data_IF_507065486912
#
_entry.id   IF_507065486912
#
_cell.length_a   1.000
_cell.length_b   1.000
_cell.length_c   1.000
_cell.angle_alpha   90.00
_cell.angle_beta   90.00
_cell.angle_gamma   90.00
#
_symmetry.space_group_name_H-M   'P 1'
#
loop_
_entity.id
_entity.type
_entity.pdbx_description
1 polymer ?
#
# COMPACT_ATOMS: atom_id res chain seq x y z
N UNK A 1 -34.16 -26.42 -5.01
CA UNK A 1 -33.46 -25.99 -6.74
C UNK A 1 -33.06 -24.24 -5.55
N UNK A 2 -31.57 -23.80 -5.77
CA UNK A 2 -31.32 -22.44 -5.13
C UNK A 2 -32.06 -21.19 -6.14
N UNK A 3 -32.40 -20.44 -5.06
CA UNK A 3 -33.01 -19.46 -6.10
C UNK A 3 -31.95 -18.17 -6.46
N UNK A 4 -31.35 -18.35 -7.81
CA UNK A 4 -30.70 -17.01 -8.19
C UNK A 4 -31.39 -15.66 -8.11
N UNK A 5 -29.93 -14.93 -7.38
CA UNK A 5 -30.32 -13.55 -7.48
C UNK A 5 -29.27 -12.59 -8.52
N UNK A 6 -29.50 -11.41 -8.71
CA UNK A 6 -29.14 -10.63 -9.93
C UNK A 6 -29.42 -9.36 -9.60
N UNK A 7 -28.26 -8.79 -9.16
CA UNK A 7 -28.21 -7.06 -8.85
C UNK A 7 -27.49 -6.56 -10.19
N UNK A 8 -28.20 -5.64 -11.10
CA UNK A 8 -27.51 -4.68 -11.93
C UNK A 8 -28.26 -4.06 -11.88
N UNK A 9 -26.81 -2.79 -11.53
CA UNK A 9 -26.53 -1.61 -10.95
C UNK A 9 -26.26 -0.55 -11.54
N UNK A 10 -26.14 0.84 -11.55
CA UNK A 10 -24.68 1.98 -12.05
C UNK A 10 -24.37 2.34 -10.73
N UNK A 11 -23.29 3.15 -10.57
CA UNK A 11 -22.86 3.98 -9.75
C UNK A 11 -22.30 5.18 -10.27
N UNK A 12 -22.84 6.30 -9.70
CA UNK A 12 -23.00 7.81 -10.89
C UNK A 12 -22.38 8.70 -9.38
N UNK A 13 -21.55 9.94 -10.21
CA UNK A 13 -21.26 10.96 -9.28
C UNK A 13 -22.61 11.70 -9.57
N UNK A 14 -22.52 12.19 -8.05
CA UNK A 14 -23.22 13.27 -7.48
C UNK A 14 -24.00 14.53 -8.13
N UNK A 15 -22.64 15.09 -8.43
CA UNK A 15 -22.67 16.37 -9.27
C UNK A 15 -22.63 16.73 -10.53
N UNK A 16 -21.58 15.48 -11.15
CA UNK A 16 -21.98 15.46 -12.75
C UNK A 16 -22.64 14.26 -13.42
N UNK A 17 -23.22 13.67 -12.46
CA UNK A 17 -24.43 12.78 -12.95
C UNK A 17 -23.75 11.72 -13.70
N UNK A 18 -22.49 11.50 -14.11
CA UNK A 18 -21.61 10.64 -14.84
C UNK A 18 -21.27 9.36 -14.46
N UNK A 19 -21.37 8.38 -15.16
CA UNK A 19 -21.14 7.47 -14.50
C UNK A 19 -19.58 6.95 -13.93
N UNK A 20 -18.86 6.20 -13.00
CA UNK A 20 -18.07 6.46 -12.26
C UNK A 20 -17.67 5.03 -12.49
N UNK A 21 -16.25 4.48 -13.38
CA UNK A 21 -15.94 3.53 -13.63
C UNK A 21 -14.80 3.07 -12.35
N UNK A 22 -14.06 1.58 -12.44
CA UNK A 22 -12.85 1.03 -11.65
C UNK A 22 -13.44 1.28 -10.07
N UNK A 23 -14.42 0.90 -9.55
CA UNK A 23 -14.99 0.98 -8.21
C UNK A 23 -15.13 -0.37 -8.10
N UNK A 24 -15.06 -0.86 -7.04
CA UNK A 24 -15.39 -2.26 -6.12
C UNK A 24 -15.97 -2.11 -5.77
N UNK A 25 -17.69 -2.43 -6.13
CA UNK A 25 -19.03 -2.55 -5.31
C UNK A 25 -19.05 -3.88 -4.69
N UNK A 26 -19.25 -3.62 -3.59
CA UNK A 26 -19.88 -5.64 -2.80
C UNK A 26 -21.53 -5.03 -2.49
N UNK A 27 -22.32 -6.34 -2.30
CA UNK A 27 -23.88 -6.19 -1.94
C UNK A 27 -23.40 -7.00 -0.81
N UNK A 28 -24.23 -6.55 0.42
CA UNK A 28 -23.98 -7.36 1.65
C UNK A 28 -25.60 -7.78 2.12
N UNK A 29 -25.79 -8.76 3.17
CA UNK A 29 -27.15 -9.20 3.36
C UNK A 29 -27.02 -8.57 4.75
N UNK A 30 -28.17 -8.01 5.32
CA UNK A 30 -28.23 -6.95 6.64
C UNK A 30 -28.55 -8.11 7.20
N UNK A 31 -28.14 -9.00 8.17
CA UNK A 31 -28.58 -9.53 9.53
C UNK A 31 -28.02 -8.90 10.75
N UNK A 32 -29.02 -9.59 11.43
CA UNK A 32 -28.94 -8.76 13.19
C UNK A 32 -27.36 -9.19 13.41
N UNK A 33 -26.81 -10.21 13.25
CA UNK A 33 -25.85 -10.58 13.73
C UNK A 33 -24.05 -10.93 13.10
N UNK A 34 -24.08 -10.85 12.02
CA UNK A 34 -23.22 -11.34 11.02
C UNK A 34 -23.69 -10.88 9.96
N UNK A 35 -22.88 -9.58 8.93
CA UNK A 35 -23.62 -9.62 7.55
C UNK A 35 -22.69 -10.46 6.34
N UNK A 36 -23.40 -10.80 5.49
CA UNK A 36 -22.91 -11.78 4.49
C UNK A 36 -22.80 -11.40 3.11
N UNK A 37 -21.50 -11.24 2.43
CA UNK A 37 -21.05 -10.59 1.77
C UNK A 37 -21.59 -11.73 0.56
N UNK A 38 -22.90 -10.66 -0.17
CA UNK A 38 -23.32 -11.49 -1.27
C UNK A 38 -22.51 -11.99 -2.86
N UNK A 39 -21.37 -10.63 -3.03
CA UNK A 39 -20.94 -10.84 -3.72
C UNK A 39 -20.48 -9.57 -4.33
N UNK A 40 -19.22 -9.14 -4.80
CA UNK A 40 -18.23 -8.06 -5.46
C UNK A 40 -18.10 -8.35 -7.03
N UNK A 41 -17.90 -6.92 -7.48
CA UNK A 41 -17.60 -6.87 -8.58
C UNK A 41 -16.86 -5.25 -8.99
N UNK A 42 -16.36 -4.76 -10.20
CA UNK A 42 -15.57 -3.38 -10.35
C UNK A 42 -16.83 -2.62 -11.58
N UNK A 43 -16.96 -1.62 -10.99
CA UNK A 43 -17.89 -0.95 -12.22
C UNK A 43 -16.80 -0.75 -13.46
N UNK A 44 -18.15 -0.67 -14.67
CA UNK A 44 -17.32 -0.60 -15.88
C UNK A 44 -17.19 0.60 -16.36
N UNK A 45 -16.68 1.47 -17.63
CA UNK A 45 -16.58 2.77 -17.98
C UNK A 45 -17.76 3.41 -17.66
N UNK A 46 -18.82 3.27 -17.64
CA UNK A 46 -20.42 4.12 -18.06
C UNK A 46 -20.23 3.68 -16.39
N UNK A 47 -19.97 3.34 -15.28
CA UNK A 47 -20.31 2.84 -13.79
C UNK A 47 -21.12 1.83 -13.59
N UNK A 48 -21.19 1.04 -14.43
CA UNK A 48 -22.35 0.10 -14.88
C UNK A 48 -21.74 -1.77 -13.86
N UNK A 49 -22.29 -2.14 -13.52
CA UNK A 49 -21.50 -3.35 -12.95
C UNK A 49 -23.26 -3.98 -12.47
N UNK A 50 -22.83 -5.87 -12.85
CA UNK A 50 -23.70 -6.58 -12.78
C UNK A 50 -23.33 -8.03 -12.33
N UNK A 51 -24.04 -8.22 -10.82
CA UNK A 51 -23.81 -9.44 -9.91
C UNK A 51 -24.64 -10.41 -9.79
N UNK A 52 -24.45 -11.51 -9.58
CA UNK A 52 -25.63 -13.11 -9.28
C UNK A 52 -24.81 -13.42 -8.13
N UNK A 53 -26.02 -13.96 -7.32
CA UNK A 53 -25.33 -15.18 -6.49
C UNK A 53 -27.04 -15.33 -6.18
N UNK A 54 -26.67 -16.97 -5.07
CA UNK A 54 -27.94 -17.69 -4.94
C UNK A 54 -28.07 -17.59 -3.44
N UNK A 55 -29.53 -18.23 -3.45
CA UNK A 55 -30.01 -18.35 -1.97
C UNK A 55 -29.15 -19.06 -0.89
N UNK A 56 -28.62 -19.46 -1.12
CA UNK A 56 -27.07 -20.41 -0.04
C UNK A 56 -26.94 -19.49 0.65
N UNK A 57 -26.40 -17.71 0.05
CA UNK A 57 -25.51 -17.38 0.35
C UNK A 57 -26.38 -16.56 2.05
N UNK A 58 -27.44 -16.69 2.10
CA UNK A 58 -28.34 -15.49 3.29
C UNK A 58 -29.47 -16.99 4.09
N UNK A 59 -29.07 -18.10 3.06
CA UNK A 59 -30.64 -18.90 3.72
C UNK A 59 -30.40 -19.91 5.28
N UNK A 60 -28.44 -19.79 5.46
CA UNK A 60 -28.18 -20.39 6.65
C UNK A 60 -28.21 -19.99 8.32
N UNK A 61 -28.47 -18.97 8.14
CA UNK A 61 -28.55 -18.31 9.28
C UNK A 61 -29.72 -17.46 9.92
N UNK A 62 -30.32 -17.16 8.52
CA UNK A 62 -31.90 -16.37 8.51
C UNK A 62 -33.31 -17.21 8.48
N UNK A 63 -34.62 -16.85 9.21
CA UNK A 63 -35.36 -17.69 8.51
C UNK A 63 -36.35 -16.63 7.61
N UNK A 64 -35.26 -15.89 7.05
CA UNK A 64 -36.44 -15.02 5.88
C UNK A 64 -35.39 -15.51 5.05
N UNK A 65 -37.35 -15.40 3.59
CA UNK A 65 -37.49 -15.82 2.47
C UNK A 65 -36.27 -14.90 1.58
N UNK A 66 -36.05 -13.44 2.14
CA UNK A 66 -35.45 -12.70 1.60
C UNK A 66 -34.64 -11.80 1.73
N UNK A 67 -33.22 -11.74 1.03
CA UNK A 67 -32.22 -10.34 1.80
C UNK A 67 -32.92 -9.45 1.54
N UNK A 68 -32.16 -8.65 2.97
CA UNK A 68 -31.95 -7.43 3.11
C UNK A 68 -30.73 -6.84 2.39
N UNK A 69 -30.32 -6.31 1.39
CA UNK A 69 -29.06 -6.09 0.29
C UNK A 69 -29.12 -4.23 0.81
N UNK A 70 -27.78 -3.97 1.32
CA UNK A 70 -26.94 -3.04 1.31
C UNK A 70 -25.79 -3.11 0.39
N UNK A 71 -25.06 -1.85 0.10
CA UNK A 71 -23.50 -1.66 -1.08
C UNK A 71 -22.57 -1.09 -0.28
N UNK A 72 -21.31 -1.54 -0.11
CA UNK A 72 -20.35 -0.75 0.16
C UNK A 72 -19.40 -0.53 -1.27
N UNK A 73 -18.72 0.74 -1.57
CA UNK A 73 -18.28 1.17 -2.52
C UNK A 73 -16.85 1.51 -2.37
N UNK A 74 -16.02 0.88 -2.55
CA UNK A 74 -14.48 1.16 -2.69
C UNK A 74 -13.85 2.26 -4.22
N UNK A 75 -13.06 2.98 -3.42
CA UNK A 75 -12.10 3.05 -4.69
C UNK A 75 -10.39 2.54 -3.75
N UNK A 76 -10.29 1.67 -4.45
CA UNK A 76 -8.86 0.87 -4.08
C UNK A 76 -9.23 0.10 -2.95
N UNK A 77 -8.67 0.51 -1.85
CA UNK A 77 -9.34 0.11 -0.57
C UNK A 77 -10.20 0.69 0.46
N UNK A 78 -10.05 1.79 -0.05
CA UNK A 78 -10.74 2.94 1.12
C UNK A 78 -12.50 3.14 0.69
N UNK A 79 -13.30 2.80 1.47
CA UNK A 79 -14.45 2.67 1.34
C UNK A 79 -14.92 4.40 1.33
N UNK A 80 -15.71 4.38 0.28
CA UNK A 80 -16.30 5.94 -0.37
C UNK A 80 -17.95 5.51 0.74
N UNK A 81 -18.59 4.99 0.13
CA UNK A 81 -20.28 4.63 0.66
C UNK A 81 -20.27 3.76 1.06
N UNK A 82 -21.23 3.61 1.74
CA UNK A 82 -22.04 2.39 2.10
C UNK A 82 -23.62 3.01 2.30
N UNK A 83 -24.16 2.04 1.86
CA UNK A 83 -25.78 2.17 1.94
C UNK A 83 -26.54 1.52 3.15
N UNK A 84 -25.40 0.99 4.14
CA UNK A 84 -25.62 0.35 5.54
C UNK A 84 -26.85 1.06 6.21
N UNK A 85 -27.21 2.15 6.40
CA UNK A 85 -28.72 2.52 6.90
C UNK A 85 -29.22 2.36 6.40
N UNK A 86 -29.56 2.31 4.66
CA UNK A 86 -30.42 2.51 4.05
C UNK A 86 -30.26 0.96 2.74
N UNK A 87 -30.88 -0.22 4.13
CA UNK A 87 -31.07 -1.66 3.12
C UNK A 87 -32.13 -1.76 2.09
N UNK A 88 -31.83 -1.95 0.61
CA UNK A 88 -33.12 -2.57 0.09
C UNK A 88 -33.45 -3.80 0.85
N UNK A 89 -34.93 -3.58 2.17
CA UNK A 89 -35.57 -4.75 1.93
C UNK A 89 -36.07 -5.65 1.12
N UNK A 90 -36.11 -7.28 1.71
CA UNK A 90 -36.72 -7.97 1.10
C UNK A 90 -36.56 -8.42 -0.16
N UNK A 91 -35.23 -8.06 -1.01
CA UNK A 91 -34.72 -7.71 -2.49
C UNK A 91 -35.45 -8.96 -3.32
N UNK A 92 -36.05 -8.71 -4.73
CA UNK A 92 -36.33 -9.66 -5.33
C UNK A 92 -35.28 -10.34 -6.37
N UNK A 93 -35.48 -11.11 -6.96
CA UNK A 93 -34.75 -11.99 -7.35
C UNK A 93 -33.66 -11.00 -8.45
N UNK A 94 -34.90 -10.00 -9.21
CA UNK A 94 -33.63 -8.85 -9.88
C UNK A 94 -34.05 -7.58 -9.50
N UNK A 95 -32.89 -6.82 -9.13
CA UNK A 95 -32.75 -5.68 -8.84
C UNK A 95 -32.13 -4.73 -9.44
N UNK A 96 -32.75 -3.61 -9.40
CA UNK A 96 -31.79 -2.46 -10.53
C UNK A 96 -31.65 -1.27 -9.57
N UNK A 97 -30.09 -0.96 -9.22
CA UNK A 97 -29.89 -0.36 -8.51
C UNK A 97 -29.14 1.22 -8.84
N UNK A 98 -29.28 2.61 -8.89
CA UNK A 98 -28.43 3.31 -9.06
C UNK A 98 -28.16 4.41 -8.08
N UNK A 99 -26.39 4.28 -7.53
CA UNK A 99 -26.22 4.45 -6.65
C UNK A 99 -24.99 5.54 -6.40
N UNK A 100 -25.33 6.51 -5.86
CA UNK A 100 -24.99 8.17 -5.75
C UNK A 100 -23.72 8.11 -5.52
N UNK A 101 -22.67 8.22 -5.69
CA UNK A 101 -21.27 8.90 -4.78
C UNK A 101 -21.26 10.17 -5.19
N UNK A 102 -20.70 11.31 -4.05
CA UNK A 102 -20.36 12.44 -4.22
C UNK A 102 -18.68 12.33 -3.83
N UNK A 103 -17.92 12.11 -4.94
CA UNK A 103 -16.57 12.19 -5.06
C UNK A 103 -16.14 13.75 -5.05
N UNK A 104 -14.64 13.95 -4.03
CA UNK A 104 -14.58 15.49 -4.11
C UNK A 104 -13.64 15.53 -5.58
N UNK A 105 -13.73 16.90 -5.95
CA UNK A 105 -13.07 17.10 -7.11
C UNK A 105 -11.77 17.03 -7.58
N UNK A 106 -10.93 16.99 -6.20
CA UNK A 106 -9.24 16.30 -6.34
C UNK A 106 -8.71 15.14 -6.41
N UNK A 107 -10.38 14.29 -6.43
CA UNK A 107 -10.06 12.21 -6.61
C UNK A 107 -9.91 12.52 -8.03
N UNK A 108 -11.02 13.40 -8.75
CA UNK A 108 -11.10 13.15 -10.01
C UNK A 108 -9.72 13.81 -11.00
N UNK A 109 -9.21 13.40 -12.07
CA UNK A 109 -7.98 14.18 -12.52
C UNK A 109 -8.81 14.73 -13.79
N UNK A 110 -8.92 16.25 -13.37
CA UNK A 110 -9.05 17.13 -14.03
C UNK A 110 -8.09 17.14 -15.60
N UNK A 111 -8.76 16.59 -17.18
CA UNK A 111 -8.95 16.58 -18.33
C UNK A 111 -9.29 15.48 -19.09
N UNK A 112 -9.39 16.36 -20.41
CA UNK A 112 -10.02 15.24 -21.90
C UNK A 112 -9.13 14.45 -21.69
N UNK A 113 -8.17 14.41 -21.32
CA UNK A 113 -7.29 12.66 -21.46
C UNK A 113 -7.69 11.93 -20.54
N UNK A 114 -8.44 10.61 -20.70
CA UNK A 114 -8.60 9.73 -20.40
C UNK A 114 -7.36 9.10 -19.91
N UNK A 115 -6.59 9.72 -18.43
CA UNK A 115 -5.84 9.24 -17.28
C UNK A 115 -6.18 7.61 -17.49
N UNK A 116 -5.28 6.75 -18.00
CA UNK A 116 -5.63 5.41 -18.33
C UNK A 116 -5.47 4.47 -16.74
N UNK A 117 -6.19 3.85 -16.77
CA UNK A 117 -6.30 2.93 -15.69
C UNK A 117 -5.32 2.59 -14.88
N UNK A 118 -4.49 2.07 -15.66
CA UNK A 118 -3.17 1.80 -15.28
C UNK A 118 -2.49 3.28 -14.28
N UNK A 119 -2.53 4.42 -14.72
CA UNK A 119 -2.22 5.72 -13.51
C UNK A 119 -3.31 5.60 -12.52
N UNK A 120 -4.21 5.16 -12.21
CA UNK A 120 -5.06 4.77 -11.32
C UNK A 120 -4.47 4.43 -10.70
N UNK A 121 -4.86 2.92 -11.20
CA UNK A 121 -4.02 1.75 -9.95
C UNK A 121 -2.41 2.02 -9.91
N UNK A 122 -1.85 2.74 -10.30
CA UNK A 122 -0.52 2.77 -10.07
C UNK A 122 -0.65 3.86 -8.58
N UNK A 123 -1.41 5.12 -8.60
CA UNK A 123 -1.72 5.61 -7.30
C UNK A 123 -2.41 5.07 -6.27
N UNK A 124 -3.34 3.95 -6.38
CA UNK A 124 -3.93 3.13 -5.28
C UNK A 124 -2.99 2.40 -5.30
N UNK A 125 -1.90 1.84 -6.13
CA UNK A 125 -0.99 0.95 -5.43
C UNK A 125 0.15 1.38 -4.75
N UNK A 126 0.57 2.90 -4.64
CA UNK A 126 1.53 3.23 -4.01
C UNK A 126 0.80 3.67 -2.96
N UNK A 127 -0.46 3.81 -2.05
CA UNK A 127 -1.33 4.24 -1.37
C UNK A 127 -1.44 2.92 -0.73
N UNK A 128 -1.01 1.92 -1.14
CA UNK A 128 -1.00 0.22 -0.85
C UNK A 128 0.02 0.03 -0.26
N UNK A 129 1.48 0.13 -0.55
CA UNK A 129 2.71 -0.06 -0.51
C UNK A 129 3.08 1.50 0.47
N UNK A 130 2.09 2.00 0.45
CA UNK A 130 2.63 3.69 1.84
C UNK A 130 2.16 3.18 3.20
N UNK A 131 3.19 2.87 4.74
CA UNK A 131 2.68 2.65 5.55
C UNK A 131 1.87 4.03 6.16
N UNK A 132 0.85 4.54 5.58
CA UNK A 132 0.02 5.10 6.48
C UNK A 132 -0.53 5.21 7.68
N UNK A 133 -0.49 4.05 7.92
CA UNK A 133 -1.85 3.40 9.22
C UNK A 133 -0.84 3.43 10.29
N UNK A 134 0.54 4.39 10.29
CA UNK A 134 0.95 4.79 11.88
C UNK A 134 0.60 6.25 12.04
N UNK A 135 0.47 7.11 11.08
CA UNK A 135 0.31 8.31 11.70
C UNK A 135 -1.58 8.62 11.43
N UNK A 136 -2.31 7.68 11.10
CA UNK A 136 -3.40 7.57 11.29
C UNK A 136 -3.98 7.56 12.98
N UNK A 137 -3.00 6.01 13.51
CA UNK A 137 -3.20 5.69 14.97
C UNK A 137 -2.66 6.59 15.93
N UNK A 138 -1.66 7.42 15.56
CA UNK A 138 -1.27 8.44 16.59
C UNK A 138 -2.27 9.63 16.74
N UNK A 139 -3.12 9.97 15.66
CA UNK A 139 -4.16 11.08 15.39
C UNK A 139 -5.35 10.63 16.17
N UNK A 140 -5.66 9.02 16.25
CA UNK A 140 -7.08 8.86 17.05
C UNK A 140 -6.96 8.34 18.85
N UNK A 141 -5.15 8.38 18.97
CA UNK A 141 -5.00 8.42 20.25
C UNK A 141 -5.29 10.03 20.58
N UNK A 142 -4.94 10.73 19.94
CA UNK A 142 -4.92 12.42 20.86
C UNK A 142 -6.32 12.77 20.62
N UNK A 143 -7.02 12.51 20.16
CA UNK A 143 -8.60 13.30 20.10
C UNK A 143 -9.58 13.03 20.79
N UNK A 144 -10.02 12.23 21.92
CA UNK A 144 -11.10 12.19 22.33
C UNK A 144 -11.38 13.47 22.53
N UNK A 145 -12.81 14.09 22.12
CA UNK A 145 -13.60 15.30 22.39
C UNK A 145 -13.74 15.84 20.62
N UNK A 146 -14.55 15.75 20.17
CA UNK A 146 -15.39 16.87 19.07
C UNK A 146 -14.82 16.43 17.91
N UNK A 147 -15.74 15.23 17.05
CA UNK A 147 -15.28 15.20 15.48
C UNK A 147 -15.62 16.64 14.69
N UNK A 148 -16.87 17.28 15.56
CA UNK A 148 -17.81 18.46 14.39
C UNK A 148 -16.66 19.55 14.44
N UNK A 149 -15.40 19.45 14.86
CA UNK A 149 -14.02 20.92 14.53
C UNK A 149 -13.43 20.52 13.41
N UNK A 150 -13.13 19.25 13.06
CA UNK A 150 -12.74 19.06 12.18
C UNK A 150 -12.95 19.34 10.48
N UNK A 151 -14.23 19.21 10.36
CA UNK A 151 -14.47 19.79 9.31
C UNK A 151 -14.15 21.49 8.57
N UNK A 152 -14.14 21.93 10.29
CA UNK A 152 -13.96 23.56 10.42
C UNK A 152 -12.47 23.95 10.01
N UNK A 153 -11.37 23.06 10.70
CA UNK A 153 -10.20 23.24 10.96
C UNK A 153 -9.60 23.04 9.40
N UNK A 154 -10.30 21.93 8.48
CA UNK A 154 -9.88 21.84 6.88
C UNK A 154 -11.03 22.84 6.13
N UNK A 155 -11.83 22.97 6.23
CA UNK A 155 -12.49 24.32 5.68
C UNK A 155 -11.72 25.77 5.76
N UNK A 156 -11.34 26.16 7.00
CA UNK A 156 -11.01 27.29 7.18
C UNK A 156 -9.45 26.93 6.88
N UNK A 157 -8.58 26.03 6.63
CA UNK A 157 -7.23 26.13 6.24
C UNK A 157 -7.09 26.09 4.80
N UNK A 158 -8.11 25.81 3.95
CA UNK A 158 -8.00 25.80 2.30
C UNK A 158 -8.34 27.24 1.88
N UNK A 159 -8.84 28.08 2.23
CA UNK A 159 -8.90 29.56 2.29
C UNK A 159 -7.99 30.22 2.13
N UNK A 160 -7.02 30.28 3.18
CA UNK A 160 -5.14 30.64 3.07
C UNK A 160 -4.32 29.96 2.82
N UNK A 161 -4.21 29.19 1.88
CA UNK A 161 -3.08 28.51 1.52
C UNK A 161 -2.85 29.55 0.56
N UNK A 162 -1.76 30.31 0.84
CA UNK A 162 -1.04 30.98 -0.37
C UNK A 162 -0.12 29.61 -0.58
N UNK A 163 -0.01 29.03 -1.74
CA UNK A 163 0.72 28.19 -2.01
C UNK A 163 2.53 27.78 -2.02
N UNK A 164 2.83 27.77 -0.63
CA UNK A 164 4.29 27.50 -0.22
C UNK A 164 4.53 26.13 -0.86
N UNK A 165 5.66 26.15 -1.62
CA UNK A 165 6.05 24.72 -2.28
C UNK A 165 5.50 23.74 -0.74
N UNK A 166 5.26 22.18 -1.85
CA UNK A 166 5.07 20.87 -0.73
C UNK A 166 6.38 20.74 0.20
N UNK A 167 6.46 20.83 0.85
CA UNK A 167 7.53 20.84 2.04
C UNK A 167 7.87 19.35 1.91
N UNK A 168 9.13 18.81 1.10
CA UNK A 168 9.36 17.53 0.90
C UNK A 168 9.97 16.89 2.09
N UNK A 169 9.17 15.56 2.23
CA UNK A 169 9.45 14.64 2.90
C UNK A 169 11.12 14.80 3.48
N UNK A 170 11.41 15.24 4.91
CA UNK A 170 13.17 14.48 5.28
C UNK A 170 13.79 13.93 4.69
N UNK A 171 15.03 13.97 3.94
CA UNK A 171 15.63 12.55 4.00
C UNK A 171 15.97 11.70 5.21
N UNK A 172 15.58 10.56 4.28
CA UNK A 172 15.76 9.51 5.44
C UNK A 172 17.44 8.67 4.87
N UNK A 173 17.92 8.64 6.55
CA UNK A 173 18.77 8.09 6.57
C UNK A 173 19.21 6.70 5.55
N UNK A 174 18.09 5.80 5.10
CA UNK A 174 18.05 4.39 4.17
C UNK A 174 18.19 5.22 2.81
N UNK A 175 18.10 6.66 2.49
CA UNK A 175 18.15 6.92 1.30
C UNK A 175 19.65 7.54 0.89
N UNK A 176 20.39 7.07 2.36
CA UNK A 176 21.99 7.79 1.84
C UNK A 176 23.22 6.60 2.37
N UNK A 177 22.67 6.21 3.00
CA UNK A 177 23.31 5.30 4.00
C UNK A 177 23.53 3.95 2.90
N UNK A 178 24.74 2.94 2.34
CA UNK A 178 24.49 1.96 1.35
C UNK A 178 24.50 2.02 -0.03
N UNK A 179 24.07 3.64 0.11
CA UNK A 179 23.84 3.45 -1.58
C UNK A 179 24.65 3.97 -2.26
N UNK A 180 24.52 4.14 -3.59
CA UNK A 180 25.49 4.63 -4.75
C UNK A 180 25.72 5.85 -4.47
N UNK A 181 26.61 6.55 -4.21
CA UNK A 181 27.13 8.28 -4.78
C UNK A 181 26.31 9.01 -5.35
N UNK A 182 26.54 8.37 -6.59
CA UNK A 182 25.49 8.69 -7.85
C UNK A 182 24.10 9.14 -7.27
N UNK A 183 23.51 8.27 -6.88
CA UNK A 183 21.87 8.28 -6.63
C UNK A 183 22.23 9.06 -5.32
N UNK A 184 22.36 9.00 -4.23
CA UNK A 184 23.13 10.22 -3.29
C UNK A 184 22.65 11.50 -3.46
N UNK A 185 23.55 11.65 -4.21
CA UNK A 185 24.11 13.09 -4.88
C UNK A 185 22.83 13.72 -5.70
N UNK A 186 21.72 12.81 -6.76
CA UNK A 186 20.76 12.74 -7.14
C UNK A 186 19.56 13.06 -6.32
N UNK A 187 19.26 12.66 -4.80
CA UNK A 187 18.42 12.25 -4.51
C UNK A 187 18.70 13.94 -3.10
N UNK A 188 19.88 14.17 -2.86
CA UNK A 188 20.46 15.40 -1.92
C UNK A 188 19.63 16.65 -2.89
N UNK A 189 20.48 17.07 -4.03
CA UNK A 189 20.25 17.88 -5.02
C UNK A 189 18.49 18.30 -4.74
N UNK A 190 17.93 17.37 -5.37
CA UNK A 190 16.40 16.94 -5.20
C UNK A 190 15.74 17.72 -3.91
N UNK A 191 16.45 17.56 -2.92
CA UNK A 191 15.72 17.70 -1.53
C UNK A 191 16.36 19.13 -0.98
N UNK A 192 17.39 20.02 -2.04
CA UNK A 192 17.90 21.19 -1.29
C UNK A 192 18.71 20.67 -0.67
N UNK A 193 19.80 19.62 0.06
CA UNK A 193 20.51 19.26 0.83
C UNK A 193 21.87 19.61 -0.07
N UNK A 194 23.01 20.45 0.72
CA UNK A 194 24.31 20.96 -0.25
C UNK A 194 25.15 19.36 0.55
N UNK A 195 25.70 19.31 -0.63
CA UNK A 195 26.67 17.74 -0.35
C UNK A 195 28.55 18.77 -0.18
N UNK A 196 28.60 19.05 0.95
CA UNK A 196 30.01 19.31 1.23
C UNK A 196 31.43 18.21 0.60
N UNK A 197 31.62 17.75 1.65
CA UNK A 197 33.19 17.39 1.17
C UNK A 197 32.89 15.70 0.85
N UNK A 198 33.64 14.95 -0.02
CA UNK A 198 33.04 13.74 0.04
C UNK A 198 34.86 12.99 0.19
N UNK A 199 34.63 12.03 1.25
CA UNK A 199 36.18 11.81 2.02
C UNK A 199 35.88 9.85 1.15
N UNK A 200 37.17 9.28 1.36
CA UNK A 200 36.97 7.87 1.42
C UNK A 200 36.98 7.28 2.96
N UNK A 201 36.03 6.36 2.91
CA UNK A 201 35.87 5.64 4.35
C UNK A 201 37.35 5.04 4.98
N UNK A 202 37.63 5.19 5.79
CA UNK A 202 39.13 4.59 6.71
C UNK A 202 38.43 4.36 8.15
N UNK A 203 38.38 2.91 7.70
CA UNK A 203 37.79 2.34 8.75
C UNK A 203 38.70 2.28 10.29
N UNK A 204 39.72 3.11 10.19
CA UNK A 204 40.74 2.76 10.91
C UNK A 204 40.91 4.33 11.73
N UNK A 205 39.84 5.62 11.65
CA UNK A 205 39.60 6.68 11.81
C UNK A 205 39.71 6.51 13.44
N UNK A 206 40.77 8.29 13.84
CA UNK A 206 40.88 8.06 15.29
C UNK A 206 39.35 8.41 16.01
N UNK A 207 39.59 8.54 17.24
CA UNK A 207 38.63 8.87 18.28
C UNK A 207 37.79 10.31 18.18
N UNK A 208 38.53 10.53 17.55
CA UNK A 208 37.63 12.15 16.69
C UNK A 208 36.67 12.11 16.05
N UNK A 209 36.54 11.12 14.76
CA UNK A 209 35.39 10.70 13.63
C UNK A 209 34.17 9.87 14.56
N UNK A 210 35.04 9.27 15.54
CA UNK A 210 33.58 8.70 16.37
C UNK A 210 32.65 9.02 16.94
N UNK A 211 33.50 10.52 18.00
CA UNK A 211 32.24 11.29 18.56
C UNK A 211 31.44 12.20 17.56
N UNK A 212 31.47 12.66 16.34
CA UNK A 212 30.57 12.72 15.24
C UNK A 212 29.47 12.17 14.82
N UNK A 213 29.93 10.75 15.15
CA UNK A 213 28.77 9.42 14.52
C UNK A 213 27.75 9.52 15.67
N UNK A 214 27.77 10.03 17.41
CA UNK A 214 26.34 10.67 17.68
C UNK A 214 25.25 11.15 17.19
N UNK A 215 25.89 11.84 16.13
CA UNK A 215 24.50 12.55 14.80
C UNK A 215 23.75 11.59 14.07
N UNK A 216 23.82 10.35 13.71
CA UNK A 216 23.71 9.44 12.50
C UNK A 216 22.25 9.82 12.37
N UNK A 217 21.15 9.64 13.61
CA UNK A 217 20.13 9.72 13.49
C UNK A 217 19.02 11.02 13.52
N UNK A 218 19.66 11.80 12.95
CA UNK A 218 18.75 13.09 12.72
C UNK A 218 18.51 13.26 11.17
N UNK A 219 17.03 13.38 11.12
CA UNK A 219 16.46 13.63 9.76
C UNK A 219 17.30 15.04 8.85
N UNK A 220 17.88 14.57 8.02
CA UNK A 220 17.99 15.99 7.27
C UNK A 220 17.05 16.86 6.56
N UNK A 221 17.51 18.27 6.70
CA UNK A 221 16.83 18.81 6.78
C UNK A 221 16.72 19.55 5.60
N UNK A 222 16.04 19.87 4.67
CA UNK A 222 16.44 21.37 3.87
C UNK A 222 17.33 22.42 3.82
N UNK A 223 18.33 23.10 3.14
CA UNK A 223 19.48 23.70 3.56
C UNK A 223 20.52 23.63 4.04
N UNK A 224 21.08 21.78 4.85
CA UNK A 224 21.54 21.28 5.93
C UNK A 224 22.90 21.18 4.83
N UNK A 225 24.22 21.85 4.82
CA UNK A 225 25.48 21.19 4.16
C UNK A 225 25.71 19.40 5.40
N UNK A 226 26.09 18.91 4.20
CA UNK A 226 26.65 17.28 4.97
C UNK A 226 27.87 17.20 4.14
N UNK A 227 28.72 16.07 4.66
CA UNK A 227 29.93 16.03 4.24
C UNK A 227 29.75 14.12 4.25
N UNK A 228 30.37 13.45 3.11
CA UNK A 228 30.00 12.11 2.72
C UNK A 228 31.30 11.37 2.84
N UNK A 229 31.01 9.92 3.43
CA UNK A 229 32.11 8.98 3.64
C UNK A 229 31.73 8.24 2.78
N UNK A 230 32.56 7.24 1.77
CA UNK A 230 32.47 6.38 0.74
C UNK A 230 33.40 5.29 0.92
N UNK A 231 33.27 4.30 0.40
CA UNK A 231 33.94 3.09 0.34
C UNK A 231 33.22 2.70 -1.07
N UNK A 232 34.22 2.42 -2.20
CA UNK A 232 33.95 2.22 -3.36
C UNK A 232 32.86 2.92 -4.30
N UNK A 233 32.50 3.96 -3.94
CA UNK A 233 31.36 4.28 -4.45
C UNK A 233 30.21 3.99 -3.83
N UNK A 234 30.02 3.52 -2.71
CA UNK A 234 29.11 3.79 -1.75
C UNK A 234 29.18 4.10 -0.58
N UNK A 235 28.07 5.19 -0.18
CA UNK A 235 28.26 6.14 1.18
C UNK A 235 28.38 5.08 2.40
N UNK A 236 28.92 5.06 3.22
CA UNK A 236 29.13 4.31 4.64
C UNK A 236 28.44 5.48 5.90
N UNK A 237 28.44 6.62 5.54
CA UNK A 237 27.71 7.66 6.48
C UNK A 237 28.04 8.78 5.88
N UNK A 238 27.23 9.73 6.97
CA UNK A 238 27.14 11.59 6.66
C UNK A 238 27.79 12.30 7.99
N UNK A 239 27.98 13.46 7.87
CA UNK A 239 28.04 14.11 8.92
C UNK A 239 27.69 15.64 8.47
N UNK A 240 26.98 16.15 9.52
CA UNK A 240 26.65 17.65 9.20
C UNK A 240 27.88 18.26 8.94
N UNK A 241 28.27 19.28 8.03
CA UNK A 241 29.33 20.56 7.89
C UNK A 241 28.87 21.77 9.47
N UNK A 242 29.54 21.58 10.06
CA UNK A 242 29.50 22.51 11.07
C UNK A 242 29.73 24.17 9.81
N UNK A 243 28.98 24.74 9.69
CA UNK A 243 28.99 26.36 9.25
C UNK A 243 30.37 27.15 10.22
N UNK A 244 30.95 26.74 10.92
CA UNK A 244 32.01 27.28 11.73
C UNK A 244 33.32 26.87 12.16
N UNK A 245 33.82 26.14 10.92
CA UNK A 245 35.18 26.03 11.16
C UNK A 245 36.52 26.50 10.29
N UNK A 246 36.08 27.52 9.49
CA UNK A 246 37.03 28.32 9.06
C UNK A 246 37.29 29.36 9.53
N UNK A 247 38.24 29.80 10.44
CA UNK A 247 39.12 30.87 11.60
C UNK A 247 38.43 31.16 12.88
N UNK A 248 38.69 30.02 13.58
CA UNK A 248 38.54 30.47 15.19
C UNK A 248 39.88 29.98 15.84
N UNK A 249 40.82 30.61 15.69
CA UNK A 249 42.06 30.81 16.87
C UNK A 249 42.05 29.80 18.13
N UNK A 250 42.27 29.58 18.57
CA UNK A 250 42.39 28.23 19.84
C UNK A 250 41.83 29.06 20.88
N UNK A 251 41.17 28.61 21.66
CA UNK A 251 40.88 29.02 22.98
C UNK A 251 40.83 28.38 23.73
N UNK A 252 41.54 27.68 24.68
CA UNK A 252 41.12 26.53 25.92
C UNK A 252 39.75 26.65 26.30
N UNK A 253 38.56 26.47 26.02
CA UNK A 253 37.54 25.89 26.71
C UNK A 253 37.82 24.88 28.43
N UNK A 254 37.58 25.84 29.42
CA UNK A 254 37.68 24.65 30.51
C UNK A 254 36.58 23.74 30.47
N UNK A 255 37.29 22.23 30.91
CA UNK A 255 36.45 21.11 30.85
C UNK A 255 35.79 21.58 32.43
N UNK A 256 34.56 21.84 32.47
CA UNK A 256 33.53 21.44 33.38
C UNK A 256 33.00 20.10 33.21
N UNK A 257 33.96 19.30 34.09
CA UNK A 257 33.58 17.88 34.16
C UNK A 257 32.19 17.16 34.93
N UNK A 258 31.39 17.76 34.29
CA UNK A 258 30.40 16.52 34.74
C UNK A 258 30.67 15.26 35.08
N UNK A 259 31.07 15.06 36.34
CA UNK A 259 31.28 13.70 37.35
C UNK A 259 29.82 13.14 37.11
N UNK A 260 29.32 12.43 36.10
CA UNK A 260 28.26 11.47 35.75
C UNK A 260 28.80 10.48 36.87
N UNK A 261 28.23 9.77 37.73
CA UNK A 261 27.86 8.75 38.99
C UNK A 261 28.43 7.40 37.90
N UNK A 262 29.21 6.77 38.52
CA UNK A 262 29.82 5.16 38.01
C UNK A 262 28.92 4.45 37.68
N UNK A 263 27.60 4.31 38.88
CA UNK A 263 26.34 3.65 38.77
C UNK A 263 25.76 3.58 37.58
N UNK A 264 25.14 5.07 37.02
CA UNK A 264 24.77 4.94 35.89
C UNK A 264 25.20 4.78 34.36
N UNK A 265 26.54 4.74 34.29
CA UNK A 265 27.19 3.66 33.12
C UNK A 265 27.18 2.18 33.09
N UNK A 266 27.24 2.18 33.99
CA UNK A 266 26.97 0.24 34.75
C UNK A 266 25.55 -0.10 34.00
N UNK A 267 24.96 0.68 34.80
CA UNK A 267 23.36 -0.11 34.26
C UNK A 267 23.34 0.87 32.92
N UNK A 268 23.63 1.41 32.22
CA UNK A 268 23.39 2.42 30.79
C UNK A 268 23.71 0.99 29.66
N UNK A 269 25.32 0.76 30.52
CA UNK A 269 25.94 -0.50 29.29
C UNK A 269 25.21 -1.74 29.29
N UNK A 270 24.56 -2.20 30.43
CA UNK A 270 23.81 -3.46 30.33
C UNK A 270 22.82 -2.89 29.39
N UNK A 271 21.84 -2.30 29.72
CA UNK A 271 20.73 -1.92 29.19
C UNK A 271 21.18 -2.26 27.32
N UNK A 272 22.00 -1.45 27.04
CA UNK A 272 22.82 -1.54 25.69
C UNK A 272 23.12 -2.79 25.12
N UNK A 273 23.76 -3.62 26.00
CA UNK A 273 24.32 -5.39 25.86
C UNK A 273 22.57 -5.88 25.67
N UNK A 274 21.71 -5.38 26.48
CA UNK A 274 20.34 -6.43 26.35
C UNK A 274 19.52 -6.07 25.36
N UNK A 275 19.69 -4.39 25.23
CA UNK A 275 18.65 -4.22 23.73
C UNK A 275 19.73 -4.93 22.10
N UNK A 276 21.14 -5.11 22.29
CA UNK A 276 21.54 -5.42 21.24
C UNK A 276 21.49 -7.07 21.05
N UNK A 277 21.60 -7.61 22.35
CA UNK A 277 20.78 -9.42 21.95
C UNK A 277 19.52 -9.34 21.72
N UNK A 278 18.43 -8.40 21.83
CA UNK A 278 17.26 -8.43 21.33
C UNK A 278 17.22 -8.00 20.03
N UNK A 279 17.74 -7.09 19.50
CA UNK A 279 17.72 -6.78 18.32
C UNK A 279 18.67 -8.14 17.46
N UNK A 280 19.35 -8.56 17.78
CA UNK A 280 19.98 -9.99 16.93
C UNK A 280 19.09 -11.18 16.84
N UNK A 281 17.80 -11.00 17.75
CA UNK A 281 17.22 -12.30 18.16
C UNK A 281 16.08 -11.80 17.26
N UNK A 282 15.47 -10.43 17.37
CA UNK A 282 14.43 -9.97 16.23
C UNK A 282 15.24 -10.23 14.90
N UNK A 283 15.91 -10.23 14.65
CA UNK A 283 16.70 -9.97 12.95
C UNK A 283 17.43 -11.35 12.61
N UNK A 284 17.35 -12.23 13.72
CA UNK A 284 17.56 -14.06 13.22
C UNK A 284 15.84 -14.72 12.85
N UNK A 285 14.86 -13.89 14.01
CA UNK A 285 13.41 -14.19 13.82
C UNK A 285 12.99 -14.02 12.28
N UNK A 286 13.25 -12.60 11.71
CA UNK A 286 13.09 -12.72 10.33
C UNK A 286 13.56 -12.71 9.53
N UNK A 287 14.47 -13.29 9.28
CA UNK A 287 15.60 -14.18 8.85
C UNK A 287 14.72 -15.31 8.12
N UNK A 288 14.79 -16.35 9.36
CA UNK A 288 13.88 -17.57 9.59
C UNK A 288 12.51 -17.32 8.50
N UNK A 289 11.45 -16.29 9.02
CA UNK A 289 10.44 -16.06 8.02
C UNK A 289 10.62 -15.79 6.59
N UNK A 290 11.25 -15.18 6.52
CA UNK A 290 12.13 -15.15 4.77
C UNK A 290 12.09 -16.37 4.33
N UNK A 291 13.15 -17.00 4.76
CA UNK A 291 13.52 -18.43 4.21
C UNK A 291 12.20 -19.19 4.40
N UNK A 292 11.46 -19.24 5.16
CA UNK A 292 9.90 -19.90 5.36
C UNK A 292 9.12 -19.77 4.34
N UNK A 293 9.02 -18.42 3.92
CA UNK A 293 8.49 -17.78 2.76
C UNK A 293 8.92 -18.10 1.25
N UNK A 294 10.24 -17.95 1.22
CA UNK A 294 11.65 -18.39 -0.10
C UNK A 294 10.80 -19.90 -0.34
N UNK A 295 11.10 -20.24 0.41
CA UNK A 295 10.72 -22.02 0.66
C UNK A 295 9.43 -22.60 -0.09
N UNK A 296 8.62 -21.12 -0.18
CA UNK A 296 7.05 -21.59 -0.25
C UNK A 296 6.73 -20.57 -1.50
N UNK A 297 7.22 -19.89 -1.82
CA UNK A 297 7.25 -19.61 -3.09
C UNK A 297 7.82 -20.18 -4.29
N UNK A 298 8.91 -21.29 -3.97
CA UNK A 298 10.10 -21.98 -4.58
C UNK A 298 8.20 -23.32 -4.71
N UNK A 299 8.00 -23.92 -3.70
CA UNK A 299 6.48 -24.80 -4.25
C UNK A 299 5.75 -24.34 -5.01
N UNK A 300 5.17 -23.07 -4.86
CA UNK A 300 3.95 -22.63 -5.46
C UNK A 300 4.36 -22.40 -7.03
N UNK A 301 5.64 -22.06 -7.41
CA UNK A 301 6.55 -21.95 -8.99
C UNK A 301 6.31 -23.46 -9.33
N UNK A 302 6.69 -24.49 -8.85
CA UNK A 302 6.47 -25.73 -8.94
C UNK A 302 4.86 -26.24 -9.68
N UNK A 303 4.24 -25.56 -8.62
CA UNK A 303 2.86 -26.28 -9.22
C UNK A 303 2.52 -25.41 -10.27
N UNK A 304 3.03 -24.10 -9.85
CA UNK A 304 2.00 -23.06 -11.99
C UNK A 304 2.83 -23.73 -12.61
N UNK A 305 4.30 -24.59 -12.21
CA UNK A 305 4.62 -25.06 -13.79
C UNK A 305 4.13 -26.39 -14.10
N UNK A 306 3.60 -27.01 -12.89
CA UNK A 306 2.89 -28.71 -13.40
C UNK A 306 1.76 -28.11 -13.45
N UNK A 307 1.01 -27.22 -13.82
CA UNK A 307 -0.21 -26.27 -14.25
C UNK A 307 -0.41 -26.17 -15.70
N UNK A 308 0.66 -25.56 -15.79
CA UNK A 308 0.81 -24.99 -17.28
C UNK A 308 0.73 -26.38 -18.23
N UNK A 309 1.50 -27.61 -17.64
CA UNK A 309 2.02 -28.55 -18.26
C UNK A 309 0.63 -29.64 -18.93
N UNK A 310 -0.34 -29.34 -17.39
CA UNK A 310 -0.99 -30.08 -17.30
C UNK A 310 -2.59 -29.33 -18.56
N UNK A 311 -2.52 -28.21 -18.40
CA UNK A 311 -3.04 -27.10 -19.30
C UNK A 311 -2.73 -27.38 -20.58
N UNK A 312 -1.49 -27.56 -21.64
CA UNK A 312 -0.76 -27.94 -22.55
C UNK A 312 -1.28 -29.43 -22.75
N UNK A 313 -1.49 -30.28 -21.81
CA UNK A 313 -1.64 -31.32 -22.45
C UNK A 313 -3.40 -32.04 -22.58
N UNK A 314 -4.01 -30.82 -21.96
CA UNK A 314 -5.48 -31.29 -22.14
C UNK A 314 -5.87 -29.61 -23.51
N UNK A 315 -5.07 -29.26 -23.84
CA UNK A 315 -5.35 -28.54 -25.46
C UNK A 315 -5.10 -29.52 -26.35
N UNK A 316 -3.64 -30.43 -26.14
CA UNK A 316 -3.58 -31.61 -27.30
C UNK A 316 -4.88 -32.81 -27.15
N UNK A 317 -5.05 -33.16 -25.89
CA UNK A 317 -6.33 -33.55 -26.10
C UNK A 317 -7.55 -33.82 -26.69
N UNK A 318 -8.07 -32.28 -26.55
CA UNK A 318 -9.07 -31.59 -27.09
C UNK A 318 -9.02 -31.12 -28.63
N UNK A 319 -7.94 -31.17 -29.21
CA UNK A 319 -7.41 -31.44 -30.27
C UNK A 319 -7.67 -32.75 -30.91
N UNK A 320 -7.05 -33.81 -30.20
CA UNK A 320 -7.22 -34.84 -31.02
C UNK A 320 -8.81 -35.42 -31.03
N UNK A 321 -9.42 -35.23 -30.11
CA UNK A 321 -11.07 -35.65 -30.10
C UNK A 321 -11.77 -34.88 -30.89
N UNK A 322 -11.61 -33.22 -31.41
CA UNK A 322 -11.87 -32.72 -32.30
C UNK A 322 -11.46 -33.21 -33.96
N UNK A 323 -10.55 -33.89 -33.99
CA UNK A 323 -10.10 -34.51 -35.61
C UNK A 323 -10.66 -35.71 -35.35
N UNK A 324 -10.73 -35.99 -34.23
CA UNK A 324 -11.17 -37.80 -34.48
C UNK A 324 -13.16 -37.64 -34.94
N UNK A 325 -14.27 -36.72 -34.22
CA UNK A 325 -15.17 -36.33 -34.55
C UNK A 325 -14.97 -35.54 -35.99
N UNK A 326 -14.36 -35.32 -36.73
CA UNK A 326 -14.20 -35.20 -38.11
C UNK A 326 -14.12 -35.99 -39.14
N UNK A 327 -14.08 -37.14 -38.65
CA UNK A 327 -13.65 -38.65 -39.40
C UNK A 327 -15.12 -38.94 -40.26
N UNK A 328 -15.14 -38.62 -41.37
CA UNK A 328 -16.77 -38.75 -42.14
C UNK A 328 -17.28 -40.51 -41.89
N UNK A 329 -18.21 -40.68 -41.23
CA UNK A 329 -19.22 -41.64 -41.07
C UNK A 329 -19.42 -42.44 -42.37
N UNK A 330 -18.65 -43.29 -42.36
CA UNK A 330 -18.34 -44.53 -43.73
C UNK A 330 -19.96 -44.56 -43.64
N UNK A 331 -20.06 -44.62 -44.92
CA UNK A 331 -21.62 -44.84 -45.60
C UNK A 331 -22.32 -46.29 -45.33
N UNK A 332 -22.64 -46.49 -44.33
CA UNK A 332 -23.30 -48.06 -43.85
C UNK A 332 -23.93 -48.24 -45.70
N UNK A 333 -23.38 -49.28 -46.02
CA UNK A 333 -23.59 -50.32 -46.85
C UNK A 333 -25.33 -50.71 -46.67
N UNK A 334 -26.26 -50.43 -47.26
CA UNK A 334 -27.49 -51.00 -47.05
C UNK A 334 -27.28 -52.54 -47.94
N UNK A 335 -27.34 -53.56 -47.10
CA UNK A 335 -27.20 -54.99 -47.36
C UNK A 335 -28.45 -54.82 -48.71
N UNK A 336 -28.95 -54.83 -49.82
CA UNK A 336 -29.29 -55.40 -50.65
C UNK A 336 -30.26 -56.42 -50.33
N UNK A 337 -31.50 -56.63 -49.64
CA UNK A 337 -32.30 -57.50 -49.38
C UNK A 337 -32.43 -58.55 -50.84
N UNK A 338 -32.11 -59.85 -50.79
CA UNK A 338 -32.32 -60.50 -52.36
C UNK A 338 -33.48 -61.85 -52.12
#
# INVERSE_FOLDING_TARGET
MNDLYEIIGRVIDGAKKGGIANLRVEAWDKDVKYHDLLGSCITNADGGFEMSFDSTYFREFAPEEKPDIFFKIYLGKKLIKSTEDTPLKNAERKVNVTLTIDLPEYMMPEGRDRVSTEQMLRIAAFFQDSDFAGVYSDYRKKAGTSINHLSDMIMNTVNKFDFEPIKRSPVREEEIIDQKLVDVKKNMESQNVTIGEIREYDPKLDRTSIMDINFIHKNIKEGQRINLYEEEGVVKYYTFANEKTESRSETPLQNTTTEKRPDEVVTLKTEVSQLKRQLNEVHATHQREISLRDERIKKLEKSVTQFDKFSSEFESLKNQVSQLSKTPKKPIRKKDDK
#
